data_IF_284913815723
#
_entry.id   IF_284913815723
#
_cell.length_a   1.000
_cell.length_b   1.000
_cell.length_c   1.000
_cell.angle_alpha   90.00
_cell.angle_beta   90.00
_cell.angle_gamma   90.00
#
_symmetry.space_group_name_H-M   'P 1'
#
loop_
_entity.id
_entity.type
_entity.pdbx_description
1 polymer ?
#
# COMPACT_ATOMS: atom_id res chain seq x y z
N UNK A 1 -5.50 -0.52 -18.28
CA UNK A 1 -4.30 -0.01 -17.57
C UNK A 1 -4.63 1.71 -17.70
N UNK A 2 -5.00 2.51 -17.76
CA UNK A 2 -4.85 3.90 -17.90
C UNK A 2 -5.04 4.53 -15.99
N UNK A 3 -6.21 3.08 -15.24
CA UNK A 3 -6.51 4.24 -14.26
C UNK A 3 -5.71 3.61 -13.63
N UNK A 4 -4.75 2.82 -13.83
CA UNK A 4 -3.83 2.41 -12.63
C UNK A 4 -2.06 3.13 -12.78
N UNK A 5 -2.15 3.57 -13.99
CA UNK A 5 -1.15 4.40 -14.00
C UNK A 5 -1.40 6.12 -14.04
N UNK A 6 -2.54 6.25 -13.49
CA UNK A 6 -3.55 7.43 -13.14
C UNK A 6 -3.37 7.63 -11.84
N UNK A 7 -3.48 6.51 -11.21
CA UNK A 7 -3.88 6.14 -9.60
C UNK A 7 -1.96 6.59 -9.27
N UNK A 8 -1.26 5.39 -9.70
CA UNK A 8 0.22 5.77 -9.96
C UNK A 8 1.13 6.95 -9.60
N UNK A 9 0.71 8.06 -10.71
CA UNK A 9 0.95 9.26 -10.72
C UNK A 9 0.33 10.13 -9.98
N UNK A 10 -0.65 10.04 -9.46
CA UNK A 10 -1.33 10.75 -8.41
C UNK A 10 -0.84 10.44 -6.88
N UNK A 11 -0.44 9.29 -6.62
CA UNK A 11 0.05 8.69 -5.27
C UNK A 11 1.51 9.30 -5.37
N UNK A 12 2.31 9.15 -6.44
CA UNK A 12 3.66 10.10 -6.52
C UNK A 12 3.80 11.24 -6.12
N UNK A 13 2.40 12.17 -6.36
CA UNK A 13 3.01 13.43 -6.26
C UNK A 13 2.20 13.64 -5.02
N UNK A 14 1.81 12.87 -4.36
CA UNK A 14 1.38 13.51 -2.77
C UNK A 14 2.61 13.75 -2.22
N UNK A 15 2.36 14.35 -0.97
CA UNK A 15 3.49 14.51 0.03
C UNK A 15 3.76 13.68 1.05
N UNK A 16 4.60 13.49 1.33
CA UNK A 16 4.75 12.17 2.46
C UNK A 16 4.35 12.61 3.73
N UNK A 17 3.33 11.56 4.11
CA UNK A 17 3.01 11.80 6.42
C UNK A 17 3.79 12.86 6.71
N UNK A 18 3.31 13.73 7.18
CA UNK A 18 3.91 14.76 8.14
C UNK A 18 3.16 15.36 9.17
N UNK A 19 3.79 15.41 10.65
CA UNK A 19 3.39 15.94 11.67
C UNK A 19 3.45 17.91 11.69
N UNK A 20 2.63 18.44 11.85
CA UNK A 20 2.35 19.88 11.91
C UNK A 20 1.13 20.72 12.46
N UNK A 21 1.57 21.53 12.80
CA UNK A 21 0.73 22.02 14.03
C UNK A 21 -0.16 21.31 15.02
N UNK A 22 0.58 20.53 15.36
CA UNK A 22 0.12 19.56 16.34
C UNK A 22 -1.14 18.41 15.86
N UNK A 23 -0.90 18.18 14.23
CA UNK A 23 -1.53 17.41 13.27
C UNK A 23 -0.91 16.25 12.44
N UNK A 24 -1.60 15.47 12.57
CA UNK A 24 -1.06 14.55 11.67
C UNK A 24 -1.63 14.71 9.97
N UNK A 25 -0.84 15.55 9.25
CA UNK A 25 -1.02 14.96 7.58
C UNK A 25 -1.17 14.02 7.07
N UNK A 26 -1.86 13.38 6.67
CA UNK A 26 -2.11 11.62 6.24
C UNK A 26 -2.61 11.93 4.52
N UNK A 27 -1.62 11.48 3.79
CA UNK A 27 -1.84 10.95 2.62
C UNK A 27 -2.81 9.42 2.38
N UNK A 28 -3.79 9.42 2.53
CA UNK A 28 -4.53 8.24 2.25
C UNK A 28 -5.83 8.33 1.23
N UNK A 29 -5.85 7.11 0.67
CA UNK A 29 -7.16 6.58 0.10
C UNK A 29 -8.00 6.68 1.13
N UNK A 30 -9.35 7.79 0.91
CA UNK A 30 -10.85 7.54 1.85
C UNK A 30 -12.21 6.80 1.44
N UNK A 31 -12.57 6.22 2.19
CA UNK A 31 -13.42 5.03 1.54
C UNK A 31 -14.95 5.60 2.63
N UNK A 32 -15.90 6.51 2.19
CA UNK A 32 -16.86 7.02 3.18
C UNK A 32 -17.46 5.67 3.26
N UNK A 33 -17.57 5.20 4.78
CA UNK A 33 -18.84 4.42 5.46
C UNK A 33 -20.30 5.20 5.26
N UNK A 34 -21.06 3.96 4.95
CA UNK A 34 -22.22 3.87 4.40
C UNK A 34 -23.38 3.35 5.47
N UNK A 35 -22.89 2.50 5.75
CA UNK A 35 -23.60 1.84 7.15
C UNK A 35 -22.61 1.33 8.39
N UNK A 36 -23.15 1.47 9.57
CA UNK A 36 -22.64 0.95 10.98
C UNK A 36 -23.41 0.26 11.46
N UNK A 37 -23.68 -1.10 11.68
CA UNK A 37 -24.20 -1.67 11.94
C UNK A 37 -24.08 -2.68 13.75
N UNK A 38 -24.65 -2.60 14.87
CA UNK A 38 -23.72 -3.19 16.17
C UNK A 38 -24.44 -4.86 15.98
N UNK A 39 -23.18 -5.59 16.03
CA UNK A 39 -23.31 -7.05 15.97
C UNK A 39 -23.43 -7.18 17.58
N UNK A 40 -24.30 -8.17 18.10
CA UNK A 40 -24.04 -8.57 19.95
C UNK A 40 -23.30 -9.52 19.89
N UNK A 41 -21.99 -8.82 20.49
CA UNK A 41 -21.34 -10.32 20.56
C UNK A 41 -21.10 -10.04 22.31
N UNK A 42 -20.65 -11.06 22.92
CA UNK A 42 -21.15 -10.79 24.84
C UNK A 42 -20.24 -9.97 25.67
N UNK A 43 -19.02 -9.79 24.77
CA UNK A 43 -18.02 -9.25 25.80
C UNK A 43 -17.33 -7.76 24.92
N UNK A 44 -17.65 -7.65 23.28
CA UNK A 44 -16.84 -6.50 22.87
C UNK A 44 -17.52 -6.11 21.81
N UNK A 45 -17.53 -4.75 21.90
CA UNK A 45 -18.28 -3.87 21.24
C UNK A 45 -18.19 -4.22 19.55
N UNK A 46 -18.58 -5.25 18.97
CA UNK A 46 -18.48 -5.91 17.57
C UNK A 46 -19.40 -5.13 16.11
N UNK A 47 -19.48 -4.36 15.25
CA UNK A 47 -19.81 -3.48 14.40
C UNK A 47 -19.52 -4.28 12.82
N UNK A 48 -20.94 -4.18 12.09
CA UNK A 48 -20.28 -4.66 10.94
C UNK A 48 -20.15 -3.10 9.93
N UNK A 49 -19.43 -3.20 9.46
CA UNK A 49 -19.10 -1.43 8.73
C UNK A 49 -19.42 -2.02 7.16
N UNK A 50 -20.18 -1.31 6.44
CA UNK A 50 -19.96 -1.15 5.12
C UNK A 50 -19.81 0.38 4.31
N UNK A 51 -18.26 0.35 3.40
CA UNK A 51 -17.83 1.71 2.48
C UNK A 51 -17.64 1.22 1.33
N UNK A 52 -18.13 2.32 0.97
CA UNK A 52 -18.17 2.51 -1.01
C UNK A 52 -16.54 2.20 -1.46
N UNK A 53 -16.38 0.90 -2.00
CA UNK A 53 -15.43 0.60 -2.70
C UNK A 53 -15.00 -0.83 -1.79
N UNK A 54 -15.32 -1.08 -0.38
CA UNK A 54 -14.75 -1.77 0.09
C UNK A 54 -15.54 -3.21 0.38
N UNK A 55 -14.80 -4.41 0.96
CA UNK A 55 -15.53 -5.52 1.33
C UNK A 55 -16.20 -5.16 2.62
N UNK A 56 -17.85 -5.44 3.04
CA UNK A 56 -18.24 -5.74 4.06
C UNK A 56 -17.04 -6.08 5.28
N UNK A 57 -17.02 -5.33 6.09
CA UNK A 57 -16.00 -5.41 7.11
C UNK A 57 -16.51 -5.78 8.84
N UNK A 58 -16.00 -6.68 9.70
CA UNK A 58 -16.18 -6.46 11.02
C UNK A 58 -15.52 -5.50 11.86
N UNK A 59 -15.73 -4.38 12.34
CA UNK A 59 -14.96 -3.12 13.27
C UNK A 59 -15.10 -3.88 14.82
N UNK A 60 -13.55 -4.09 15.47
CA UNK A 60 -14.16 -4.79 16.80
C UNK A 60 -13.46 -3.07 17.76
N UNK A 61 -14.05 -2.87 18.47
CA UNK A 61 -13.71 -1.63 19.08
C UNK A 61 -14.77 -1.73 20.87
N UNK A 62 -13.56 -0.66 21.57
CA UNK A 62 -14.13 -0.69 22.98
C UNK A 62 -14.97 0.48 22.88
N UNK A 63 -14.92 1.62 21.88
CA UNK A 63 -15.89 2.81 21.66
C UNK A 63 -17.41 2.54 21.53
N UNK A 64 -17.89 2.62 21.52
CA UNK A 64 -19.56 3.09 21.11
C UNK A 64 -20.10 3.74 20.08
N UNK A 65 -19.82 3.08 18.83
CA UNK A 65 -19.67 3.33 17.54
C UNK A 65 -21.08 3.98 17.72
N UNK A 66 -21.46 5.04 16.62
CA UNK A 66 -23.06 5.52 16.41
C UNK A 66 -23.65 4.98 15.33
N UNK A 67 -24.65 4.09 15.37
CA UNK A 67 -25.24 3.25 14.79
C UNK A 67 -26.06 4.18 13.28
N UNK A 68 -25.94 3.79 12.15
CA UNK A 68 -26.14 4.42 10.82
C UNK A 68 -26.41 3.73 10.07
N UNK A 69 -27.93 4.33 8.88
CA UNK A 69 -27.73 3.21 8.17
C UNK A 69 -28.49 4.38 6.96
N UNK A 70 -29.08 4.28 5.36
CA UNK A 70 -28.78 5.14 4.49
C UNK A 70 -30.43 5.57 4.57
N UNK A 71 -31.21 4.99 5.54
CA UNK A 71 -32.75 6.07 5.75
C UNK A 71 -32.64 6.93 6.81
N UNK A 72 -31.03 7.00 7.28
CA UNK A 72 -31.31 8.00 8.80
C UNK A 72 -29.77 7.97 8.69
N UNK A 73 -29.00 8.78 8.07
CA UNK A 73 -27.67 9.53 7.88
C UNK A 73 -27.67 10.51 9.23
N UNK A 74 -26.59 9.81 9.93
CA UNK A 74 -26.48 10.69 10.84
C UNK A 74 -25.52 11.49 10.47
N UNK A 75 -25.40 12.85 10.99
CA UNK A 75 -24.89 14.10 11.07
C UNK A 75 -22.94 14.07 10.36
N UNK A 76 -22.72 12.85 10.89
CA UNK A 76 -21.19 12.37 11.48
C UNK A 76 -20.61 11.41 9.79
N UNK A 77 -19.86 12.32 9.26
CA UNK A 77 -19.04 11.49 8.11
C UNK A 77 -17.82 10.63 8.73
N UNK A 78 -17.99 9.26 8.57
CA UNK A 78 -17.33 8.97 9.05
C UNK A 78 -16.51 7.95 7.66
N UNK A 79 -15.28 7.82 7.56
CA UNK A 79 -14.35 7.27 6.79
C UNK A 79 -13.47 6.18 7.21
N UNK A 80 -13.01 5.37 6.36
CA UNK A 80 -12.22 4.64 6.55
C UNK A 80 -10.96 4.76 5.53
N UNK A 81 -10.01 5.04 6.37
CA UNK A 81 -8.79 5.37 5.53
C UNK A 81 -7.67 4.33 5.63
N UNK A 82 -6.81 4.31 4.30
CA UNK A 82 -5.51 3.58 3.99
C UNK A 82 -4.70 4.63 3.77
N UNK A 83 -3.70 4.32 4.87
CA UNK A 83 -2.39 4.98 4.32
C UNK A 83 -1.80 4.98 3.38
N UNK A 84 -1.30 6.24 2.79
CA UNK A 84 -0.78 6.21 1.39
C UNK A 84 0.92 6.16 1.84
N UNK A 85 1.82 5.31 2.67
CA UNK A 85 2.93 4.78 2.74
C UNK A 85 3.50 4.89 1.26
N UNK A 86 4.89 5.36 0.99
CA UNK A 86 5.41 5.59 0.01
C UNK A 86 5.48 3.94 -0.72
N UNK A 87 4.13 4.08 -1.63
CA UNK A 87 3.80 2.92 -2.30
C UNK A 87 3.09 1.99 -2.06
N UNK A 88 2.42 2.16 -0.74
CA UNK A 88 2.63 0.81 0.18
C UNK A 88 3.20 -0.30 0.29
N UNK A 89 5.12 -0.51 0.68
CA UNK A 89 5.46 -0.66 0.89
C UNK A 89 6.32 -1.72 0.36
N UNK A 90 7.36 -1.64 -0.73
CA UNK A 90 8.24 -2.37 -1.66
C UNK A 90 9.33 -2.46 -1.52
N UNK A 91 9.84 -3.94 -0.95
CA UNK A 91 11.19 -4.65 -2.35
C UNK A 91 10.10 -5.25 -3.11
N UNK A 92 10.12 -5.46 -3.99
CA UNK A 92 10.01 -7.00 -5.09
C UNK A 92 11.17 -8.13 -4.62
N UNK A 93 10.67 -9.40 -4.18
CA UNK A 93 11.18 -10.54 -3.63
C UNK A 93 12.61 -10.73 -4.22
N UNK A 94 13.97 -10.60 -3.21
CA UNK A 94 15.42 -10.51 -3.25
C UNK A 94 15.68 -9.37 -2.95
N UNK A 95 16.50 -8.82 -2.15
CA UNK A 95 17.93 -8.71 -2.32
C UNK A 95 18.63 -8.16 -3.50
N UNK A 96 18.52 -6.85 -3.56
CA UNK A 96 19.32 -6.70 -4.99
C UNK A 96 20.65 -7.18 -4.69
N UNK A 97 21.08 -8.03 -6.18
CA UNK A 97 22.08 -8.38 -6.33
C UNK A 97 23.30 -8.33 -5.34
N UNK A 98 23.28 -8.95 -3.79
CA UNK A 98 23.82 -8.76 -2.47
C UNK A 98 24.55 -10.20 -2.55
N UNK A 99 24.78 -10.62 -3.72
CA UNK A 99 26.41 -11.68 -4.11
C UNK A 99 26.99 -11.50 -5.07
N UNK A 100 26.84 -9.92 -5.79
CA UNK A 100 27.90 -9.50 -6.42
C UNK A 100 28.65 -8.25 -5.47
N UNK A 101 29.25 -8.99 -4.63
CA UNK A 101 31.11 -8.65 -4.70
C UNK A 101 31.68 -9.84 -3.34
N UNK A 102 32.90 -9.78 -4.46
CA UNK A 102 33.92 -10.43 -3.91
C UNK A 102 34.18 -10.52 -2.78
N UNK A 103 35.11 -11.50 -2.06
CA UNK A 103 36.98 -11.49 -2.34
C UNK A 103 37.32 -12.71 -2.33
N UNK A 104 38.04 -12.32 -3.80
CA UNK A 104 39.50 -12.71 -3.89
C UNK A 104 40.11 -13.10 -2.72
N UNK A 105 41.38 -14.14 -2.84
CA UNK A 105 42.25 -13.99 -2.18
C UNK A 105 42.09 -16.37 -1.93
N UNK A 106 42.19 -17.26 -2.16
CA UNK A 106 43.57 -17.72 -1.28
C UNK A 106 43.64 -19.05 -1.80
N UNK A 107 44.74 -18.99 -3.29
CA UNK A 107 46.29 -20.06 -3.16
C UNK A 107 45.47 -21.61 -2.43
N UNK A 108 45.31 -22.52 -3.26
CA UNK A 108 46.01 -23.96 -3.92
C UNK A 108 46.58 -24.61 -4.88
N UNK A 109 47.95 -25.06 -4.64
CA UNK A 109 48.99 -24.80 -5.58
C UNK A 109 49.71 -26.86 -5.13
N UNK A 110 49.09 -27.28 -6.59
CA UNK A 110 50.11 -28.26 -6.65
C UNK A 110 49.46 -28.67 -8.82
N UNK A 111 49.98 -29.00 -9.65
CA UNK A 111 51.28 -29.54 -9.94
C UNK A 111 51.08 -30.82 -10.67
N UNK A 112 51.08 -30.65 -11.75
CA UNK A 112 51.79 -31.85 -12.92
C UNK A 112 51.83 -31.34 -14.51
N UNK A 113 52.53 -30.66 -15.31
CA UNK A 113 52.93 -30.97 -16.69
C UNK A 113 52.36 -32.22 -17.61
N UNK A 114 51.97 -32.06 -19.02
CA UNK A 114 51.81 -31.09 -19.96
C UNK A 114 51.41 -31.58 -21.28
N UNK A 115 50.43 -30.76 -22.33
CA UNK A 115 51.48 -30.18 -23.44
C UNK A 115 50.65 -29.37 -23.91
N UNK A 116 51.17 -28.76 -25.60
CA UNK A 116 50.05 -27.86 -25.86
C UNK A 116 49.70 -27.50 -27.09
N UNK A 117 48.48 -26.55 -27.61
CA UNK A 117 48.13 -26.44 -28.74
C UNK A 117 47.39 -25.59 -28.90
N UNK A 118 47.96 -24.42 -29.83
CA UNK A 118 47.95 -23.27 -30.29
C UNK A 118 46.63 -22.60 -30.53
N UNK A 119 46.67 -21.12 -31.63
CA UNK A 119 46.32 -19.91 -30.36
C UNK A 119 44.99 -19.22 -31.28
N UNK A 120 44.93 -17.72 -30.50
CA UNK A 120 43.87 -17.04 -30.98
C UNK A 120 42.71 -17.19 -31.59
N UNK A 121 41.60 -16.46 -30.78
CA UNK A 121 40.83 -15.22 -31.70
C UNK A 121 39.49 -15.17 -31.09
N UNK A 122 39.34 -13.78 -30.38
CA UNK A 122 38.17 -13.05 -29.63
C UNK A 122 37.36 -13.46 -29.00
N UNK A 123 37.61 -12.34 -27.69
CA UNK A 123 36.67 -12.35 -26.79
C UNK A 123 36.53 -10.44 -26.84
N UNK A 124 34.91 -9.63 -26.86
CA UNK A 124 33.81 -10.36 -25.59
C UNK A 124 32.57 -10.01 -26.61
N UNK A 125 31.46 -11.23 -26.91
CA UNK A 125 30.26 -10.96 -26.87
C UNK A 125 29.38 -10.61 -26.04
N UNK A 126 29.64 -8.98 -25.49
CA UNK A 126 28.21 -8.55 -24.34
C UNK A 126 27.19 -8.96 -23.95
N UNK A 127 26.73 -9.73 -23.26
CA UNK A 127 25.37 -10.13 -22.99
C UNK A 127 24.24 -8.76 -23.04
N UNK A 128 23.62 -9.02 -23.89
CA UNK A 128 22.99 -8.27 -23.88
C UNK A 128 21.94 -7.39 -22.68
N UNK A 129 22.73 -6.72 -22.27
CA UNK A 129 22.10 -5.99 -21.52
C UNK A 129 20.49 -5.41 -21.98
N UNK A 130 19.34 -6.12 -21.66
CA UNK A 130 18.16 -5.94 -22.12
C UNK A 130 17.90 -4.31 -21.28
N UNK A 131 17.97 -3.41 -22.45
CA UNK A 131 17.24 -2.18 -21.92
C UNK A 131 15.65 -2.31 -21.82
N UNK A 132 15.63 -2.28 -20.41
CA UNK A 132 14.12 -2.37 -20.09
C UNK A 132 13.96 -1.29 -20.70
N UNK A 133 12.99 -1.04 -21.14
CA UNK A 133 12.10 -0.40 -21.97
C UNK A 133 11.24 0.97 -20.57
N UNK A 134 11.41 1.46 -20.79
CA UNK A 134 11.10 3.43 -19.54
C UNK A 134 9.30 2.29 -19.84
N UNK A 135 8.76 2.30 -20.67
CA UNK A 135 7.33 1.86 -21.07
C UNK A 135 6.91 0.69 -20.33
N UNK A 136 7.67 -0.45 -19.99
CA UNK A 136 7.48 -1.88 -19.24
C UNK A 136 8.15 -1.62 -18.09
N UNK A 137 8.87 -0.77 -17.72
CA UNK A 137 9.08 -0.55 -15.95
C UNK A 137 8.28 0.38 -15.08
N UNK A 138 7.99 1.17 -15.95
CA UNK A 138 5.99 2.04 -15.43
C UNK A 138 4.76 0.67 -15.62
N UNK A 139 4.49 -0.08 -16.60
CA UNK A 139 3.68 -1.36 -16.27
C UNK A 139 3.60 -2.04 -15.34
N UNK A 140 4.89 -2.76 -15.18
CA UNK A 140 5.27 -3.58 -14.20
C UNK A 140 5.28 -2.75 -12.63
N UNK A 141 5.39 -1.52 -12.59
CA UNK A 141 5.12 -0.29 -11.08
C UNK A 141 3.81 -0.40 -11.19
N UNK A 142 2.68 -0.27 -12.02
CA UNK A 142 1.32 -0.12 -11.88
C UNK A 142 0.88 -1.54 -11.53
N UNK A 143 1.51 -2.51 -12.45
CA UNK A 143 0.43 -3.53 -12.24
C UNK A 143 0.99 -3.99 -10.46
N UNK A 144 1.70 -3.93 -10.17
CA UNK A 144 2.73 -4.09 -8.50
C UNK A 144 1.75 -2.79 -7.93
N UNK A 145 1.53 -2.12 -7.71
CA UNK A 145 0.46 -0.75 -7.50
C UNK A 145 -0.77 -1.75 -7.12
N UNK A 146 -1.34 -1.69 -7.80
CA UNK A 146 -2.60 -2.47 -8.38
C UNK A 146 -2.34 -3.89 -7.39
N UNK A 147 -1.81 -4.77 -7.53
CA UNK A 147 -1.62 -6.26 -6.67
C UNK A 147 -2.09 -5.56 -5.02
N UNK A 148 -1.47 -4.43 -5.06
CA UNK A 148 -1.25 -4.05 -3.45
C UNK A 148 -2.61 -3.64 -3.13
N UNK A 149 -3.25 -2.67 -3.48
CA UNK A 149 -4.55 -1.87 -3.85
C UNK A 149 -5.61 -3.25 -3.30
N UNK A 150 -5.40 -4.28 -4.02
CA UNK A 150 -6.44 -5.03 -3.74
C UNK A 150 -5.79 -6.06 -2.27
N UNK A 151 -5.01 -6.20 -2.01
CA UNK A 151 -4.65 -7.09 -1.08
C UNK A 151 -5.54 -5.94 0.57
N UNK A 152 -5.32 -6.83 1.50
CA UNK A 152 -6.10 -6.34 2.80
C UNK A 152 -5.50 -5.26 3.36
N UNK A 153 -5.49 -4.65 4.28
CA UNK A 153 -4.89 -3.70 4.72
C UNK A 153 -5.65 -3.02 6.27
N UNK A 154 -4.09 -2.49 6.98
CA UNK A 154 -4.72 -1.99 8.43
C UNK A 154 -5.35 -0.45 8.36
N UNK A 155 -7.11 -0.01 8.44
CA UNK A 155 -7.41 0.87 8.08
C UNK A 155 -7.68 1.72 9.45
N UNK A 156 -7.61 3.35 9.42
CA UNK A 156 -8.06 3.63 9.95
C UNK A 156 -9.83 3.71 10.37
N UNK A 157 -10.37 3.94 11.48
CA UNK A 157 -11.48 4.52 11.38
C UNK A 157 -11.93 5.86 11.65
N UNK A 158 -11.86 6.96 11.19
CA UNK A 158 -12.29 8.44 11.02
C UNK A 158 -13.51 9.19 11.29
N UNK A 159 -13.64 10.32 12.20
CA UNK A 159 -15.43 11.14 12.11
C UNK A 159 -15.20 11.77 11.74
N UNK A 160 -15.71 12.92 10.51
CA UNK A 160 -15.54 14.25 10.66
C UNK A 160 -16.04 14.89 12.04
N UNK A 161 -15.50 15.77 12.29
CA UNK A 161 -15.93 17.04 13.22
C UNK A 161 -16.50 18.21 12.56
N UNK A 162 -16.96 18.96 13.52
CA UNK A 162 -18.06 19.99 13.10
C UNK A 162 -17.05 20.85 12.44
N UNK A 163 -15.83 21.25 12.78
CA UNK A 163 -15.19 22.31 12.04
C UNK A 163 -13.95 21.64 11.17
N UNK A 164 -14.21 20.11 10.20
CA UNK A 164 -14.10 19.55 9.15
C UNK A 164 -12.61 18.80 9.09
N UNK A 165 -12.08 19.11 10.82
CA UNK A 165 -11.06 18.26 11.16
C UNK A 165 -11.35 16.46 11.06
N UNK A 166 -10.83 15.53 11.60
CA UNK A 166 -10.85 14.32 11.62
C UNK A 166 -10.50 13.87 12.77
N UNK A 167 -11.45 13.20 13.47
CA UNK A 167 -10.85 12.63 14.82
C UNK A 167 -11.03 10.68 14.71
N UNK A 168 -9.86 9.82 15.16
CA UNK A 168 -9.59 8.86 15.05
C UNK A 168 -10.56 8.58 15.80
N UNK A 169 -11.42 7.28 16.08
CA UNK A 169 -12.71 6.70 16.76
C UNK A 169 -12.29 5.04 17.31
N UNK A 170 -11.50 4.06 16.50
CA UNK A 170 -11.05 2.77 16.96
C UNK A 170 -9.87 2.63 16.58
N UNK A 171 -8.93 2.95 18.16
CA UNK A 171 -7.61 3.07 17.88
C UNK A 171 -7.45 1.28 18.31
N UNK A 172 -8.09 0.44 18.93
CA UNK A 172 -7.30 -0.26 20.12
C UNK A 172 -7.10 -1.56 19.06
N UNK A 173 -7.82 -2.15 17.87
CA UNK A 173 -7.91 -2.81 17.14
C UNK A 173 -7.60 -2.60 15.62
N UNK A 174 -6.41 -3.78 15.00
CA UNK A 174 -6.57 -3.60 14.02
C UNK A 174 -7.83 -3.84 13.03
N UNK A 175 -8.52 -2.72 12.36
CA UNK A 175 -9.42 -3.07 11.29
C UNK A 175 -9.15 -3.47 9.85
N UNK A 176 -8.77 -4.90 9.70
CA UNK A 176 -8.37 -5.06 8.46
C UNK A 176 -9.69 -5.09 7.02
N UNK A 177 -8.99 -4.04 6.34
CA UNK A 177 -10.66 -4.01 5.02
C UNK A 177 -9.42 -4.42 3.66
N UNK A 178 -10.63 -4.98 2.72
CA UNK A 178 -10.58 -5.26 1.53
C UNK A 178 -11.05 -4.29 0.43
N UNK A 179 -10.39 -4.01 -0.16
CA UNK A 179 -11.31 -3.75 -1.50
C UNK A 179 -11.39 -4.62 -2.60
N UNK A 180 -12.77 -3.76 -2.71
CA UNK A 180 -13.71 -4.91 -3.94
C UNK A 180 -13.35 -4.91 -5.15
N UNK A 181 -12.92 -3.86 -6.36
CA UNK A 181 -12.60 -3.87 -7.40
C UNK A 181 -11.22 -2.41 -7.06
N UNK A 182 -10.46 -2.70 -8.01
CA UNK A 182 -9.36 -1.64 -8.60
C UNK A 182 -10.19 -0.04 -8.78
N UNK A 183 -11.34 -0.65 -9.92
CA UNK A 183 -12.65 0.23 -10.32
C UNK A 183 -13.11 0.77 -9.24
N UNK A 184 -13.32 0.63 -8.27
CA UNK A 184 -13.65 1.00 -6.97
C UNK A 184 -13.29 2.23 -6.03
N UNK A 185 -11.45 2.09 -6.63
CA UNK A 185 -10.93 3.53 -6.31
C UNK A 185 -10.99 4.26 -7.14
N UNK A 186 -11.60 5.35 -6.98
CA UNK A 186 -11.53 6.10 -8.41
C UNK A 186 -10.57 7.53 -7.48
N UNK A 187 -9.75 8.70 -8.68
CA UNK A 187 -8.66 9.42 -7.86
C UNK A 187 -9.12 10.36 -7.30
N UNK A 188 -10.62 10.52 -6.85
CA UNK A 188 -11.10 11.39 -5.63
C UNK A 188 -11.03 11.04 -4.20
N UNK A 189 -10.99 9.82 -4.50
CA UNK A 189 -10.88 9.45 -2.98
C UNK A 189 -9.31 9.72 -2.56
N UNK A 190 -8.51 9.38 -3.12
CA UNK A 190 -7.22 10.05 -2.69
C UNK A 190 -6.98 11.20 -1.77
N UNK A 191 -6.84 11.63 -1.00
CA UNK A 191 -6.61 12.57 -0.34
C UNK A 191 -5.51 12.66 1.04
N UNK A 192 -5.25 13.97 1.44
CA UNK A 192 -4.62 14.34 2.40
C UNK A 192 -5.28 14.80 3.70
N UNK A 193 -5.90 13.71 4.53
CA UNK A 193 -6.16 14.32 5.90
C UNK A 193 -5.67 14.84 6.89
N UNK A 194 -6.13 15.96 7.19
CA UNK A 194 -6.01 16.23 9.17
C UNK A 194 -6.15 15.48 9.84
N UNK A 195 -5.63 15.15 10.64
CA UNK A 195 -6.21 13.67 11.67
C UNK A 195 -5.53 14.82 13.08
N UNK A 196 -6.83 14.50 13.88
CA UNK A 196 -5.98 15.12 15.54
C UNK A 196 -5.77 13.95 16.37
#
# INVERSE_FOLDING_TARGET
MDLALNLYSLLENLKAPRFADRRLHLPCIAFRVTAVKRRRAQDQEVYEAKADGLHDLLITTKDKLIQFSPPRPTMHTFLLVRPCNRYLDLPDFAELSGLAELPDDTQSKEGSWSAPGSPLQDSPGRFPEAQESVDSKLSDRALRLTARLTQPFGAFLLAQQRGGEYKRIASDHDIIARVNNLSSIIPDMVKTLEIL
#
